data_IF_132285145245
#
_entry.id   IF_132285145245
#
_cell.length_a   1.000
_cell.length_b   1.000
_cell.length_c   1.000
_cell.angle_alpha   90.00
_cell.angle_beta   90.00
_cell.angle_gamma   90.00
#
_symmetry.space_group_name_H-M   'P 1'
#
loop_
_entity.id
_entity.type
_entity.pdbx_description
1 polymer ?
#
# COMPACT_ATOMS: atom_id res chain seq x y z
N UNK A 1 4.06 -24.11 -10.55
CA UNK A 1 4.27 -25.18 -9.64
C UNK A 1 3.69 -26.30 -10.18
N UNK A 2 4.72 -27.81 -9.93
CA UNK A 2 4.14 -29.03 -10.27
C UNK A 2 3.95 -29.48 -8.79
N UNK A 3 2.57 -29.85 -8.23
CA UNK A 3 2.87 -30.30 -6.84
C UNK A 3 2.16 -31.59 -6.94
N UNK A 4 3.04 -32.81 -6.22
CA UNK A 4 2.67 -33.71 -6.46
C UNK A 4 2.36 -34.15 -4.75
N UNK A 5 1.08 -34.90 -4.80
CA UNK A 5 0.39 -35.45 -3.05
C UNK A 5 -0.06 -36.53 -3.79
N UNK A 6 0.74 -37.55 -3.30
CA UNK A 6 0.38 -38.85 -3.30
C UNK A 6 -1.16 -39.12 -2.37
N UNK A 7 -1.58 -38.39 -1.55
CA UNK A 7 -2.62 -38.48 -1.07
C UNK A 7 -3.86 -37.36 -0.85
N UNK A 8 -4.80 -37.75 -1.38
CA UNK A 8 -6.16 -37.48 -1.15
C UNK A 8 -6.33 -36.62 -0.21
N UNK A 9 -6.35 -35.79 0.46
CA UNK A 9 -7.11 -35.21 1.62
C UNK A 9 -5.95 -34.86 2.92
N UNK A 10 -4.31 -35.56 2.23
CA UNK A 10 -3.56 -35.50 3.62
C UNK A 10 -2.28 -34.50 3.46
N UNK A 11 -1.70 -34.03 4.35
CA UNK A 11 -0.82 -32.85 4.34
C UNK A 11 0.82 -33.32 4.53
N UNK A 12 0.68 -34.80 4.76
CA UNK A 12 2.03 -35.63 5.13
C UNK A 12 2.80 -35.43 3.71
N UNK A 13 3.81 -34.79 3.30
CA UNK A 13 4.72 -35.06 2.54
C UNK A 13 5.27 -36.74 2.66
N UNK A 14 5.37 -37.73 1.45
CA UNK A 14 4.94 -38.74 1.24
C UNK A 14 5.90 -39.78 -0.01
N UNK A 15 6.31 -38.38 -0.19
CA UNK A 15 7.44 -38.31 -1.47
C UNK A 15 8.91 -38.18 -0.98
N UNK A 16 9.69 -38.98 -0.68
CA UNK A 16 10.72 -38.85 -0.50
C UNK A 16 11.77 -38.31 -1.18
N UNK A 17 11.40 -38.18 -2.64
CA UNK A 17 11.92 -38.00 -3.79
C UNK A 17 12.29 -36.62 -4.28
N UNK A 18 11.35 -35.82 -3.53
CA UNK A 18 11.22 -34.57 -3.46
C UNK A 18 10.66 -33.75 -4.97
N UNK A 19 10.07 -34.66 -5.55
CA UNK A 19 9.52 -34.62 -6.93
C UNK A 19 9.09 -33.45 -7.90
N UNK A 20 8.22 -32.82 -6.31
CA UNK A 20 7.68 -31.37 -7.05
C UNK A 20 8.67 -30.39 -7.90
N UNK A 21 8.40 -29.83 -8.49
CA UNK A 21 8.78 -29.12 -9.58
C UNK A 21 8.06 -27.02 -8.88
N UNK A 22 8.99 -26.24 -9.45
CA UNK A 22 8.89 -24.53 -9.75
C UNK A 22 9.48 -24.87 -10.66
N UNK A 23 8.67 -23.95 -11.73
CA UNK A 23 8.79 -23.67 -13.29
C UNK A 23 8.90 -22.48 -13.66
N UNK A 24 9.62 -21.59 -14.20
CA UNK A 24 9.38 -20.24 -14.11
C UNK A 24 9.23 -20.29 -16.04
N UNK A 25 7.91 -19.44 -16.43
CA UNK A 25 8.13 -19.09 -17.92
C UNK A 25 9.13 -18.07 -18.12
N UNK A 26 10.13 -17.67 -19.17
CA UNK A 26 10.91 -16.46 -19.48
C UNK A 26 10.89 -16.77 -20.74
N UNK A 27 11.00 -15.39 -21.13
CA UNK A 27 11.97 -15.24 -22.43
C UNK A 27 13.05 -15.76 -23.38
N UNK A 28 13.15 -16.51 -23.93
CA UNK A 28 14.47 -17.19 -24.79
C UNK A 28 15.97 -16.31 -24.22
N UNK A 29 16.86 -16.70 -23.84
CA UNK A 29 18.07 -16.36 -23.29
C UNK A 29 17.63 -15.38 -22.05
N UNK A 30 16.55 -15.42 -21.15
CA UNK A 30 16.57 -14.70 -20.32
C UNK A 30 17.57 -14.87 -19.23
N UNK A 31 17.93 -14.34 -18.55
CA UNK A 31 19.24 -14.51 -17.41
C UNK A 31 18.53 -14.11 -16.16
N UNK A 32 18.27 -14.79 -14.97
CA UNK A 32 17.99 -14.33 -13.62
C UNK A 32 19.12 -13.65 -12.92
N UNK A 33 18.84 -12.48 -12.79
CA UNK A 33 19.60 -11.72 -11.67
C UNK A 33 18.94 -10.97 -10.37
N UNK A 34 20.13 -11.12 -9.47
CA UNK A 34 20.01 -10.68 -7.91
C UNK A 34 19.97 -9.56 -7.74
N UNK A 35 18.78 -9.03 -7.13
CA UNK A 35 19.50 -7.47 -7.46
C UNK A 35 20.18 -7.18 -6.18
N UNK A 36 21.28 -6.48 -6.22
CA UNK A 36 22.76 -6.50 -5.08
C UNK A 36 21.90 -4.94 -4.37
N UNK A 37 21.57 -5.55 -3.21
CA UNK A 37 20.94 -4.34 -2.21
C UNK A 37 21.36 -4.09 -0.76
N UNK A 38 22.13 -2.97 -0.31
CA UNK A 38 23.22 -2.62 0.93
C UNK A 38 21.52 -2.49 1.82
N UNK A 39 21.15 -3.43 2.21
CA UNK A 39 19.49 -3.04 3.38
C UNK A 39 20.03 -2.35 4.89
N UNK A 40 21.22 -2.26 5.14
CA UNK A 40 21.96 -1.14 5.84
C UNK A 40 21.94 0.09 5.88
N UNK A 41 21.80 0.70 4.42
CA UNK A 41 21.63 2.08 3.98
C UNK A 41 20.63 2.09 3.64
N UNK A 42 20.22 3.73 4.29
CA UNK A 42 18.58 4.19 3.83
C UNK A 42 18.34 4.13 2.41
N UNK A 43 19.48 4.40 1.44
CA UNK A 43 19.79 4.69 -0.05
C UNK A 43 18.88 2.91 -0.39
N UNK A 44 19.51 1.99 -0.03
CA UNK A 44 19.54 0.55 -0.35
C UNK A 44 18.34 0.14 0.13
N UNK A 45 17.69 0.53 1.05
CA UNK A 45 16.24 0.32 1.72
C UNK A 45 15.24 1.03 0.59
N UNK A 46 15.48 2.00 0.05
CA UNK A 46 14.15 2.87 -0.40
C UNK A 46 14.49 2.03 -2.01
N UNK A 47 16.04 1.94 -2.50
CA UNK A 47 16.12 1.05 -3.55
C UNK A 47 15.17 -0.32 -3.46
N UNK A 48 15.19 -1.06 -2.14
CA UNK A 48 14.52 -1.95 -2.34
C UNK A 48 12.82 -2.00 -2.02
N UNK A 49 12.49 -0.78 -1.39
CA UNK A 49 11.03 -0.25 -1.46
C UNK A 49 10.39 -0.32 -3.33
N UNK A 50 11.48 0.45 -3.56
CA UNK A 50 10.94 0.32 -5.38
C UNK A 50 10.81 -0.87 -6.68
N UNK A 51 11.62 -1.79 -5.59
CA UNK A 51 12.05 -2.96 -6.66
C UNK A 51 9.97 -3.63 -7.00
N UNK A 52 10.27 -4.32 -8.41
CA UNK A 52 8.69 -4.63 -8.55
C UNK A 52 8.65 -6.25 -7.81
N UNK A 53 10.07 -6.43 -7.37
CA UNK A 53 9.92 -8.24 -6.70
C UNK A 53 8.98 -7.72 -5.16
N UNK A 54 7.89 -8.34 -5.02
CA UNK A 54 7.43 -7.92 -3.82
C UNK A 54 7.93 -8.17 -2.71
N UNK A 55 8.97 -9.55 -2.37
CA UNK A 55 9.47 -9.76 -1.65
C UNK A 55 10.93 -8.71 -0.76
N UNK A 56 11.51 -8.29 -1.91
CA UNK A 56 12.25 -7.54 -1.47
C UNK A 56 12.02 -6.01 -1.48
N UNK A 57 10.49 -5.75 -2.43
CA UNK A 57 10.03 -4.40 -2.02
C UNK A 57 9.41 -4.39 -0.24
N UNK A 58 9.05 -5.59 0.15
CA UNK A 58 8.57 -5.77 1.70
C UNK A 58 10.06 -5.76 2.61
N UNK A 59 11.18 -6.03 2.49
CA UNK A 59 12.36 -6.34 2.97
C UNK A 59 13.15 -4.23 3.12
N UNK A 60 12.62 -4.06 1.86
CA UNK A 60 12.70 -2.33 1.98
C UNK A 60 11.85 -1.49 2.72
N UNK A 61 10.41 -1.62 3.04
CA UNK A 61 9.25 -1.39 3.56
C UNK A 61 9.77 -1.36 5.08
N UNK A 62 9.78 -2.87 5.70
CA UNK A 62 10.11 -3.44 6.50
C UNK A 62 11.47 -2.63 7.45
N UNK A 63 12.35 -2.50 7.12
CA UNK A 63 13.62 -1.59 7.15
C UNK A 63 13.37 -0.22 7.53
N UNK A 64 12.69 0.33 6.78
CA UNK A 64 12.25 1.98 6.22
C UNK A 64 11.57 2.28 7.53
N UNK A 65 10.74 1.18 7.87
CA UNK A 65 9.45 1.12 8.69
C UNK A 65 10.02 0.94 10.34
N UNK A 66 11.02 0.46 10.24
CA UNK A 66 11.81 0.04 11.74
C UNK A 66 12.74 1.14 11.87
N UNK A 67 13.40 1.84 10.95
CA UNK A 67 13.71 3.11 11.38
C UNK A 67 13.19 4.51 11.69
N UNK A 68 11.75 4.48 11.20
CA UNK A 68 10.67 5.15 12.28
C UNK A 68 10.98 6.57 10.99
N UNK A 69 10.63 7.72 12.19
CA UNK A 69 11.10 9.02 11.87
C UNK A 69 11.70 9.42 10.87
N UNK A 70 13.46 9.01 11.11
CA UNK A 70 13.99 8.87 10.26
C UNK A 70 14.13 8.89 9.37
N UNK A 71 13.71 7.87 8.57
CA UNK A 71 12.94 7.61 7.16
C UNK A 71 12.10 8.80 6.16
N UNK A 72 11.30 9.26 7.46
CA UNK A 72 10.14 10.10 6.89
C UNK A 72 10.75 10.80 5.59
N UNK A 73 12.21 11.75 5.96
CA UNK A 73 12.36 12.62 4.50
C UNK A 73 12.71 11.97 3.20
N UNK A 74 13.57 10.81 3.38
CA UNK A 74 13.92 9.84 2.12
C UNK A 74 12.49 9.30 1.70
N UNK A 75 11.41 9.05 2.17
CA UNK A 75 10.46 8.34 1.74
C UNK A 75 9.49 9.10 1.47
N UNK A 76 9.37 10.49 2.14
CA UNK A 76 8.91 11.73 1.70
C UNK A 76 9.16 12.05 0.17
N UNK A 77 10.33 12.37 -0.58
CA UNK A 77 10.64 12.35 -1.69
C UNK A 77 10.17 11.40 -2.53
N UNK A 78 9.38 10.65 -2.28
CA UNK A 78 9.04 9.07 -3.28
C UNK A 78 7.64 9.44 -3.58
N UNK A 79 7.15 10.85 -3.14
CA UNK A 79 5.35 11.25 -3.31
C UNK A 79 6.05 12.29 -4.97
N UNK A 80 6.99 12.75 -5.37
CA UNK A 80 7.01 12.91 -6.37
C UNK A 80 7.62 12.01 -7.31
N UNK A 81 7.80 10.59 -7.33
CA UNK A 81 8.26 9.86 -8.18
C UNK A 81 7.42 9.50 -9.38
N UNK A 82 7.43 9.64 -10.94
CA UNK A 82 6.93 9.71 -11.87
C UNK A 82 6.19 8.32 -11.75
N UNK A 83 6.62 7.52 -11.33
CA UNK A 83 5.64 5.98 -11.22
C UNK A 83 4.42 6.06 -9.84
N UNK A 84 3.37 6.09 -10.36
CA UNK A 84 1.97 6.67 -9.27
C UNK A 84 2.39 5.20 -8.68
N UNK A 85 2.66 4.01 -8.41
CA UNK A 85 2.84 2.59 -7.72
C UNK A 85 4.11 2.51 -6.80
N UNK A 86 4.84 3.55 -7.04
CA UNK A 86 6.23 4.53 -5.95
C UNK A 86 5.33 4.95 -5.12
N UNK A 87 4.83 6.02 -5.64
CA UNK A 87 3.83 7.22 -4.96
C UNK A 87 3.24 6.78 -3.89
N UNK A 88 2.14 5.85 -4.26
CA UNK A 88 1.14 5.09 -3.59
C UNK A 88 1.93 3.97 -2.09
N UNK A 89 3.15 3.87 -2.17
CA UNK A 89 3.83 3.04 -1.46
C UNK A 89 4.41 3.97 0.18
N UNK A 90 5.11 4.68 -0.62
CA UNK A 90 5.16 6.23 -0.27
C UNK A 90 4.26 6.31 0.55
N UNK A 91 3.01 6.64 0.37
CA UNK A 91 1.70 7.43 0.75
C UNK A 91 1.71 6.23 2.54
N UNK A 92 1.56 5.05 1.82
CA UNK A 92 0.96 3.74 2.47
C UNK A 92 2.61 3.93 3.81
N UNK A 93 4.16 3.80 3.58
CA UNK A 93 4.25 3.67 4.67
C UNK A 93 4.64 5.00 5.51
N UNK A 94 4.24 6.30 4.72
CA UNK A 94 4.52 7.66 5.65
C UNK A 94 3.49 7.13 6.40
N UNK A 95 1.81 6.76 6.21
CA UNK A 95 0.88 6.99 7.53
C UNK A 95 1.20 5.79 8.58
N UNK A 96 2.37 5.28 8.49
CA UNK A 96 3.23 4.19 9.36
C UNK A 96 4.53 4.52 10.08
N UNK A 97 4.66 5.81 9.80
CA UNK A 97 5.98 6.80 10.43
C UNK A 97 5.24 7.64 11.87
N UNK A 98 4.40 7.69 11.91
CA UNK A 98 4.20 7.84 13.50
C UNK A 98 3.66 9.66 13.11
N UNK A 99 3.60 10.41 13.56
CA UNK A 99 2.91 11.62 13.40
C UNK A 99 3.70 12.60 12.20
N UNK A 100 5.51 12.42 11.86
CA UNK A 100 6.05 13.18 11.43
C UNK A 100 5.42 12.79 9.98
N UNK A 101 5.42 11.42 9.54
CA UNK A 101 4.93 10.70 8.10
C UNK A 101 3.43 11.23 8.05
N UNK A 102 2.38 10.83 8.88
CA UNK A 102 0.71 11.30 8.57
C UNK A 102 0.99 12.69 8.76
N UNK A 103 1.59 13.92 8.86
CA UNK A 103 1.86 15.22 8.59
C UNK A 103 1.83 15.47 7.14
N UNK A 104 3.17 14.15 6.31
CA UNK A 104 3.49 13.96 5.01
C UNK A 104 2.11 13.92 3.90
N UNK A 105 1.28 12.92 4.82
CA UNK A 105 -0.37 12.21 4.10
C UNK A 105 -1.31 13.13 3.94
N UNK A 106 -1.43 13.85 4.97
CA UNK A 106 -2.74 14.59 5.38
C UNK A 106 -2.84 15.61 4.10
N UNK A 107 -1.94 16.51 3.75
CA UNK A 107 -2.19 17.32 2.03
C UNK A 107 -2.38 16.58 1.10
N UNK A 108 -1.95 15.40 0.79
CA UNK A 108 -3.05 14.42 0.30
C UNK A 108 -4.13 14.42 -0.37
N UNK A 109 -5.00 14.67 1.24
CA UNK A 109 -6.45 14.83 0.65
C UNK A 109 -6.60 15.73 -0.24
N UNK A 110 -5.74 16.97 -0.61
CA UNK A 110 -6.59 17.83 -1.41
C UNK A 110 -5.77 17.84 -3.05
N UNK A 111 -5.10 16.94 -2.73
CA UNK A 111 -4.31 16.40 -4.25
C UNK A 111 -5.03 16.22 -5.43
N UNK A 112 -4.74 17.18 -6.60
CA UNK A 112 -5.12 17.22 -7.79
C UNK A 112 -6.03 16.07 -8.19
N UNK A 113 -4.87 14.87 -8.25
CA UNK A 113 -4.92 13.52 -9.06
C UNK A 113 -6.36 12.64 -7.71
N UNK A 114 -6.87 12.57 -8.13
CA UNK A 114 -8.48 11.48 -7.22
C UNK A 114 -7.68 9.96 -6.66
N UNK A 115 -6.74 9.89 -7.79
CA UNK A 115 -6.11 8.40 -7.06
C UNK A 115 -5.61 8.93 -5.63
N UNK A 116 -4.66 9.53 -6.35
CA UNK A 116 -3.80 9.94 -4.73
C UNK A 116 -4.49 10.42 -4.11
N UNK A 117 -6.20 11.40 -3.73
CA UNK A 117 -6.37 11.57 -2.46
C UNK A 117 -7.17 9.95 -2.24
N UNK A 118 -7.87 9.10 -3.04
CA UNK A 118 -8.31 7.91 -1.93
C UNK A 118 -7.02 7.18 -1.36
N UNK A 119 -5.88 6.76 -1.92
CA UNK A 119 -4.56 6.42 -1.68
C UNK A 119 -4.56 7.02 0.08
N UNK A 120 -4.53 7.96 -0.11
CA UNK A 120 -4.16 9.03 1.47
C UNK A 120 -5.02 8.78 1.97
N UNK A 121 -6.36 9.14 1.68
CA UNK A 121 -7.25 8.59 2.83
C UNK A 121 -7.89 7.32 3.28
N UNK A 122 -7.45 6.30 2.77
CA UNK A 122 -7.44 4.76 2.99
C UNK A 122 -6.24 4.53 3.93
N UNK A 123 -5.32 5.26 3.95
CA UNK A 123 -3.71 5.22 4.65
C UNK A 123 -4.10 5.96 5.70
N UNK A 124 -4.57 6.95 5.53
CA UNK A 124 -4.92 7.88 7.49
C UNK A 124 -6.22 6.83 7.95
N UNK A 125 -7.08 6.47 7.45
CA UNK A 125 -7.87 5.52 7.77
C UNK A 125 -7.74 4.02 8.77
N UNK A 126 -6.32 3.37 7.27
CA UNK A 126 -6.01 2.25 8.49
C UNK A 126 -5.62 2.64 9.77
N UNK A 127 -5.03 3.78 9.73
CA UNK A 127 -3.88 4.85 10.94
C UNK A 127 -5.09 4.96 12.19
N UNK A 128 -6.27 4.89 11.56
CA UNK A 128 -7.20 5.75 12.35
C UNK A 128 -7.01 7.17 12.69
N UNK A 129 -6.54 7.58 12.18
CA UNK A 129 -6.32 9.15 12.06
C UNK A 129 -7.52 10.31 11.57
N UNK A 130 -8.19 10.52 12.68
CA UNK A 130 -8.93 11.47 12.51
C UNK A 130 -10.46 11.33 11.24
N UNK A 131 -10.68 10.14 11.15
CA UNK A 131 -11.69 9.51 10.41
C UNK A 131 -12.83 10.27 9.45
N UNK A 132 -13.43 10.80 10.73
CA UNK A 132 -14.99 11.78 10.30
C UNK A 132 -14.42 12.67 9.79
N UNK A 133 -13.51 13.32 10.69
CA UNK A 133 -13.16 14.94 9.99
C UNK A 133 -12.52 14.72 7.99
N UNK A 134 -11.98 13.67 8.09
CA UNK A 134 -11.59 13.51 6.67
C UNK A 134 -12.28 13.25 5.77
N UNK A 135 -13.23 12.36 6.23
CA UNK A 135 -14.41 11.64 5.02
C UNK A 135 -15.65 12.98 5.02
N UNK A 136 -16.20 14.13 5.91
CA UNK A 136 -16.61 14.92 5.68
C UNK A 136 -16.03 15.57 5.19
N UNK A 137 -14.61 16.16 5.08
CA UNK A 137 -13.74 17.14 4.15
C UNK A 137 -14.59 16.85 2.45
N UNK A 138 -14.20 15.01 2.22
CA UNK A 138 -14.19 14.34 0.62
C UNK A 138 -15.64 14.10 0.64
N UNK A 139 -16.92 14.06 1.62
CA UNK A 139 -17.97 13.74 0.96
C UNK A 139 -18.34 14.33 -0.50
N UNK A 140 -18.15 15.83 -0.34
CA UNK A 140 -18.71 16.38 -1.90
C UNK A 140 -17.37 16.61 -2.88
N UNK A 141 -16.31 15.23 -2.74
CA UNK A 141 -15.26 15.61 -3.37
C UNK A 141 -16.19 15.38 -5.04
N UNK A 142 -15.40 16.26 -5.91
CA UNK A 142 -15.82 16.08 -7.58
C UNK A 142 -15.64 14.89 -8.08
N UNK A 143 -14.96 14.03 -7.88
CA UNK A 143 -14.33 12.35 -8.01
C UNK A 143 -15.56 11.99 -7.28
N UNK A 144 -15.88 10.94 -8.05
CA UNK A 144 -17.33 9.80 -7.93
C UNK A 144 -16.34 8.53 -7.46
N UNK A 145 -15.47 8.08 -7.77
CA UNK A 145 -14.83 7.60 -6.46
C UNK A 145 -14.00 7.65 -5.15
N UNK A 146 -13.77 8.79 -5.39
CA UNK A 146 -13.38 9.17 -4.15
C UNK A 146 -14.43 9.34 -3.01
N UNK A 147 -15.88 10.05 -3.38
CA UNK A 147 -17.00 9.93 -2.68
C UNK A 147 -17.15 8.10 -2.15
N UNK A 148 -17.62 7.44 -3.21
CA UNK A 148 -17.31 6.04 -3.11
C UNK A 148 -17.21 5.08 -2.23
N UNK A 149 -15.48 5.76 -1.98
CA UNK A 149 -14.54 5.45 -0.83
C UNK A 149 -14.85 5.71 0.63
N UNK A 150 -15.47 7.16 0.30
CA UNK A 150 -15.96 7.93 1.75
C UNK A 150 -17.00 6.94 2.05
N UNK A 151 -17.98 6.70 1.22
CA UNK A 151 -18.89 5.70 1.91
C UNK A 151 -18.73 4.60 1.99
N UNK A 152 -18.23 3.72 1.64
CA UNK A 152 -17.59 2.97 2.09
C UNK A 152 -16.76 2.68 3.51
N UNK A 153 -16.12 3.99 3.80
CA UNK A 153 -15.32 4.05 5.05
C UNK A 153 -16.20 4.21 6.64
N UNK A 154 -17.62 4.99 5.99
CA UNK A 154 -18.73 5.20 7.14
C UNK A 154 -19.65 3.92 7.33
N UNK A 155 -19.09 2.61 6.66
CA UNK A 155 -19.87 1.28 7.33
C UNK A 155 -20.00 1.32 8.57
N UNK A 156 -20.70 0.87 9.46
CA UNK A 156 -20.57 -0.01 10.69
C UNK A 156 -20.27 1.17 11.86
N UNK A 157 -20.57 2.72 11.06
CA UNK A 157 -20.00 3.73 12.33
C UNK A 157 -21.12 4.12 12.81
N UNK A 158 -22.82 3.57 12.63
CA UNK A 158 -23.82 3.95 13.15
C UNK A 158 -23.75 5.75 13.28
N UNK A 159 -24.28 6.46 14.07
CA UNK A 159 -25.04 7.63 13.96
C UNK A 159 -24.14 8.73 13.32
N UNK A 160 -22.53 8.50 14.09
CA UNK A 160 -21.76 9.19 13.37
C UNK A 160 -21.23 9.09 11.87
N UNK A 161 -21.71 8.43 11.43
CA UNK A 161 -21.53 8.21 9.71
C UNK A 161 -22.70 9.09 8.82
N UNK A 162 -23.99 9.61 9.96
CA UNK A 162 -25.01 10.40 8.80
C UNK A 162 -24.93 11.66 8.52
N UNK A 163 -24.02 12.41 8.96
CA UNK A 163 -23.83 14.01 8.27
C UNK A 163 -23.16 13.36 6.94
N UNK A 164 -22.19 12.62 7.27
CA UNK A 164 -21.13 12.31 5.79
C UNK A 164 -22.45 11.74 4.87
N UNK A 165 -23.18 10.81 5.28
CA UNK A 165 -24.09 9.91 4.18
C UNK A 165 -24.95 11.03 3.69
N UNK A 166 -25.63 11.53 4.75
CA UNK A 166 -26.31 12.95 3.87
C UNK A 166 -25.83 13.28 2.78
N UNK A 167 -24.88 14.05 3.13
CA UNK A 167 -23.71 14.94 2.23
C UNK A 167 -23.85 14.10 0.92
N UNK A 168 -23.30 12.46 1.06
CA UNK A 168 -23.25 12.09 -0.33
C UNK A 168 -24.25 11.53 -0.93
N UNK A 169 -25.25 11.49 -0.35
CA UNK A 169 -26.62 11.33 -1.13
C UNK A 169 -26.94 12.27 -1.95
N UNK A 170 -26.91 13.54 -1.65
CA UNK A 170 -26.94 14.78 -2.35
C UNK A 170 -26.50 14.59 -4.28
N UNK A 171 -25.72 13.68 -4.46
CA UNK A 171 -24.97 13.24 -6.14
C UNK A 171 -25.39 12.15 -6.08
N UNK A 172 -25.73 12.59 -7.33
CA UNK A 172 -25.91 11.50 -8.46
C UNK A 172 -25.06 10.96 -9.24
N UNK A 173 -24.59 9.52 -8.88
CA UNK A 173 -23.41 9.20 -9.63
C UNK A 173 -23.95 8.07 -10.52
#
# INVERSE_FOLDING_TARGET
CDWYDPRVGGHSDQDETLSGAIYRVAPKGFKSSTPKLNLETSAGQIAALKSNAINVRNLGFTRLKAAGKKSVPAVAALLGDSNKFIRARAVWLLSQLGNAGIAKVKPLLKHSDAAMRIVAFRALRRQDVDLLKNAGKLANDPSPAVRREVALAMRNLGKEAVPTLTTLATHFD
#
